data_IF_793212052913
#
_entry.id   IF_793212052913
#
_cell.length_a   1.000
_cell.length_b   1.000
_cell.length_c   1.000
_cell.angle_alpha   90.00
_cell.angle_beta   90.00
_cell.angle_gamma   90.00
#
_symmetry.space_group_name_H-M   'P 1'
#
loop_
_entity.id
_entity.type
_entity.pdbx_description
1 polymer ?
#
# COMPACT_ATOMS: atom_id res chain seq x y z
N UNK A 1 -11.77 21.03 22.14
CA UNK A 1 -11.32 19.70 23.31
C UNK A 1 -10.28 19.55 23.61
N UNK A 2 -9.86 19.45 24.62
CA UNK A 2 -8.84 19.53 25.72
C UNK A 2 -8.31 18.04 25.37
N UNK A 3 -6.92 18.61 25.08
CA UNK A 3 -5.53 17.25 24.47
C UNK A 3 -5.69 16.29 25.55
N UNK A 4 -6.98 16.01 26.72
CA UNK A 4 -6.44 15.39 28.52
C UNK A 4 -6.80 13.85 27.57
N UNK A 5 -7.68 13.79 26.60
CA UNK A 5 -8.44 12.48 25.81
C UNK A 5 -7.96 11.98 24.71
N UNK A 6 -7.34 12.29 23.57
CA UNK A 6 -6.51 12.27 23.04
C UNK A 6 -5.33 10.74 23.22
N UNK A 7 -5.24 9.94 22.30
CA UNK A 7 -4.75 8.63 21.96
C UNK A 7 -3.11 9.32 21.97
N UNK A 8 -2.51 8.54 22.17
CA UNK A 8 -1.11 8.52 20.84
C UNK A 8 -1.19 8.60 19.37
N UNK A 9 -2.21 7.72 18.91
CA UNK A 9 -2.35 7.75 17.52
C UNK A 9 -2.93 8.89 17.04
N UNK A 10 -3.96 9.72 17.72
CA UNK A 10 -4.54 11.20 17.07
C UNK A 10 -3.44 11.49 17.50
N UNK A 11 -3.01 12.31 18.68
CA UNK A 11 -1.47 13.07 18.78
C UNK A 11 -0.84 12.70 17.48
N UNK A 12 -0.70 11.56 16.85
CA UNK A 12 0.30 11.44 15.69
C UNK A 12 -0.34 11.67 14.01
N UNK A 13 -1.60 12.63 14.39
CA UNK A 13 -1.99 12.78 13.39
C UNK A 13 -3.10 11.83 12.62
N UNK A 14 -3.30 10.91 12.89
CA UNK A 14 -4.32 9.48 12.44
C UNK A 14 -5.17 9.43 13.08
N UNK A 15 -6.26 9.50 12.59
CA UNK A 15 -7.67 8.84 12.63
C UNK A 15 -8.03 6.80 12.81
N UNK A 16 -7.85 6.78 13.62
CA UNK A 16 -8.53 5.30 13.63
C UNK A 16 -9.72 4.99 13.20
N UNK A 17 -10.65 5.36 13.66
CA UNK A 17 -12.39 5.98 12.54
C UNK A 17 -12.54 6.21 11.74
N UNK A 18 -11.80 7.28 11.41
CA UNK A 18 -12.08 7.81 10.46
C UNK A 18 -13.61 8.46 10.37
N UNK A 19 -14.38 8.60 11.26
CA UNK A 19 -15.78 8.89 10.88
C UNK A 19 -16.54 9.60 10.26
N UNK A 20 -15.45 11.13 10.08
CA UNK A 20 -16.06 11.80 9.23
C UNK A 20 -15.96 11.21 8.29
N UNK A 21 -14.91 10.66 7.33
CA UNK A 21 -15.36 9.87 6.39
C UNK A 21 -16.57 9.21 6.30
N UNK A 22 -16.68 8.57 7.38
CA UNK A 22 -17.71 7.38 7.01
C UNK A 22 -18.97 8.14 6.90
N UNK A 23 -19.15 9.11 7.78
CA UNK A 23 -20.21 10.39 7.43
C UNK A 23 -20.79 10.88 6.62
N UNK A 24 -19.47 11.59 5.78
CA UNK A 24 -19.57 12.00 4.47
C UNK A 24 -20.33 10.97 3.62
N UNK A 25 -19.43 9.71 3.39
CA UNK A 25 -20.00 8.78 2.47
C UNK A 25 -21.35 8.21 2.52
N UNK A 26 -21.85 7.91 3.90
CA UNK A 26 -23.00 7.39 4.31
C UNK A 26 -24.00 7.30 3.69
N UNK A 27 -24.31 8.30 2.63
CA UNK A 27 -25.50 8.51 2.04
C UNK A 27 -24.88 8.78 0.04
N UNK A 28 -24.17 8.00 -0.18
CA UNK A 28 -23.67 8.31 -1.79
C UNK A 28 -24.20 6.83 -2.02
N UNK A 29 -24.29 6.87 -3.25
CA UNK A 29 -24.69 5.63 -3.87
C UNK A 29 -24.14 4.51 -4.05
N UNK A 30 -24.03 3.57 -3.57
CA UNK A 30 -23.15 2.39 -3.58
C UNK A 30 -22.62 1.38 -4.04
N UNK A 31 -23.87 1.42 -5.56
CA UNK A 31 -23.04 0.72 -6.58
C UNK A 31 -24.24 -0.40 -7.29
N UNK A 32 -24.02 -1.31 -7.45
CA UNK A 32 -25.19 -2.31 -8.15
C UNK A 32 -25.00 -3.34 -6.79
N UNK A 33 -23.53 -3.59 -6.32
CA UNK A 33 -23.86 -4.63 -4.96
C UNK A 33 -23.22 -3.69 -3.82
N UNK A 34 -24.31 -3.22 -2.71
CA UNK A 34 -24.12 -2.53 -2.25
C UNK A 34 -22.99 -2.91 -0.53
N UNK A 35 -23.17 -4.55 -0.75
CA UNK A 35 -22.45 -5.27 0.53
C UNK A 35 -20.64 -5.45 -0.51
N UNK A 36 -20.33 -5.19 -1.71
CA UNK A 36 -19.04 -5.51 -2.00
C UNK A 36 -18.42 -4.60 -1.61
N UNK A 37 -16.98 -5.48 -1.33
CA UNK A 37 -15.76 -4.46 -0.64
C UNK A 37 -15.58 -3.25 -1.80
N UNK A 38 -15.20 -3.33 -2.86
CA UNK A 38 -15.29 -2.30 -3.40
C UNK A 38 -16.33 -1.59 -4.40
N UNK A 39 -16.68 -0.23 -4.61
CA UNK A 39 -17.84 -0.04 -5.36
C UNK A 39 -17.68 -0.37 -6.74
N UNK A 40 -18.70 -1.35 -7.30
CA UNK A 40 -19.26 -2.27 -8.55
C UNK A 40 -20.15 -0.87 -9.55
N UNK A 41 -19.67 -0.63 -10.51
CA UNK A 41 -20.48 0.23 -11.29
C UNK A 41 -21.19 -0.33 -12.44
N UNK A 42 -22.64 -0.33 -13.42
CA UNK A 42 -22.66 -0.72 -14.56
C UNK A 42 -21.24 -0.37 -15.42
N UNK A 43 -21.66 -1.65 -16.58
CA UNK A 43 -20.32 -1.06 -17.72
C UNK A 43 -20.20 0.16 -18.58
N UNK A 44 -19.99 0.91 -17.72
CA UNK A 44 -20.09 2.51 -18.59
C UNK A 44 -19.14 2.77 -19.58
N UNK A 45 -18.26 1.87 -19.40
CA UNK A 45 -16.91 1.55 -20.61
C UNK A 45 -17.57 0.81 -22.12
N UNK A 46 -18.31 -0.05 -21.76
CA UNK A 46 -18.29 -0.98 -22.47
C UNK A 46 -20.18 -1.41 -23.50
N UNK A 47 -21.00 -0.76 -22.34
CA UNK A 47 -22.31 -0.55 -22.16
C UNK A 47 -22.74 -1.94 -22.01
N UNK A 48 -22.17 -2.94 -21.95
CA UNK A 48 -22.93 -4.42 -22.05
C UNK A 48 -23.45 -4.51 -20.75
N UNK A 49 -24.54 -4.96 -20.43
CA UNK A 49 -25.09 -5.55 -19.09
C UNK A 49 -25.16 -6.60 -18.50
N UNK A 50 -24.25 -7.77 -18.71
CA UNK A 50 -23.64 -8.78 -18.79
C UNK A 50 -21.98 -8.19 -17.56
N UNK A 51 -21.95 -7.15 -18.07
CA UNK A 51 -20.96 -6.92 -17.50
C UNK A 51 -20.93 -5.89 -16.45
N UNK A 52 -19.47 -5.45 -15.42
CA UNK A 52 -19.56 -4.25 -14.67
C UNK A 52 -17.89 -3.71 -14.70
N UNK A 53 -17.87 -2.37 -14.22
CA UNK A 53 -16.73 -1.74 -14.23
C UNK A 53 -16.48 -1.51 -12.66
N UNK A 54 -14.72 -1.38 -12.15
CA UNK A 54 -14.65 -2.03 -11.02
C UNK A 54 -13.49 -0.43 -10.95
N UNK A 55 -13.12 0.60 -10.20
CA UNK A 55 -12.17 1.51 -10.27
C UNK A 55 -12.05 1.77 -8.49
N UNK A 56 -10.32 1.75 -8.40
CA UNK A 56 -9.95 1.67 -7.26
C UNK A 56 -8.40 2.42 -7.13
N UNK A 57 -8.26 3.60 -5.87
CA UNK A 57 -7.09 4.65 -6.20
C UNK A 57 -6.85 4.39 -4.91
N UNK A 58 -5.63 4.09 -4.78
CA UNK A 58 -4.67 4.34 -3.27
C UNK A 58 -3.37 4.71 -3.35
N UNK A 59 -2.38 4.77 -2.45
CA UNK A 59 -1.07 4.90 -2.71
C UNK A 59 -0.27 3.97 -1.45
N UNK A 60 1.21 4.17 -1.67
CA UNK A 60 2.16 3.03 -0.65
C UNK A 60 1.84 4.12 1.00
N UNK A 61 1.14 5.19 0.75
CA UNK A 61 1.56 5.95 2.23
C UNK A 61 2.71 6.41 2.80
N UNK A 62 2.91 5.89 4.19
CA UNK A 62 3.74 6.86 5.10
C UNK A 62 4.99 5.30 5.04
N UNK A 63 4.67 4.28 4.14
CA UNK A 63 5.85 3.79 4.05
C UNK A 63 7.07 4.74 3.00
N UNK A 64 6.36 4.92 2.54
CA UNK A 64 7.57 6.19 1.27
C UNK A 64 8.49 7.07 1.95
N UNK A 65 7.83 7.29 3.64
CA UNK A 65 8.38 8.36 4.57
C UNK A 65 9.79 7.47 5.10
N UNK A 66 9.65 5.63 5.46
CA UNK A 66 10.66 5.10 5.61
C UNK A 66 11.58 4.40 4.42
N UNK A 67 11.29 4.09 3.37
CA UNK A 67 12.11 3.92 2.81
C UNK A 67 12.95 5.17 2.55
N UNK A 68 12.34 6.58 2.45
CA UNK A 68 13.46 7.81 2.33
C UNK A 68 14.04 7.75 3.51
N UNK A 69 14.12 7.60 4.23
CA UNK A 69 15.04 7.03 5.54
C UNK A 69 16.37 6.26 5.68
N UNK A 70 15.49 5.27 4.98
CA UNK A 70 16.45 4.12 4.72
C UNK A 70 17.39 4.27 3.16
N UNK A 71 17.00 4.54 2.31
CA UNK A 71 17.96 5.28 1.60
C UNK A 71 18.58 6.35 2.18
N UNK A 72 18.65 7.02 2.20
CA UNK A 72 19.37 8.33 3.30
C UNK A 72 20.46 7.75 4.13
N UNK A 73 20.41 6.63 4.40
CA UNK A 73 20.97 5.88 5.60
C UNK A 73 22.02 4.82 4.45
N UNK A 74 21.95 4.10 3.97
CA UNK A 74 22.47 3.23 3.11
C UNK A 74 22.39 3.41 1.82
N UNK A 75 22.14 4.00 0.95
CA UNK A 75 21.79 4.47 -0.64
C UNK A 75 21.68 2.97 -1.31
N UNK A 76 20.96 2.52 -0.52
CA UNK A 76 20.10 1.50 -1.48
C UNK A 76 18.92 1.99 -1.91
N UNK A 77 18.76 1.58 -3.30
CA UNK A 77 17.66 2.22 -3.97
C UNK A 77 16.62 1.35 -4.70
N UNK A 78 17.56 -0.32 -4.20
CA UNK A 78 16.30 -0.83 -4.51
C UNK A 78 14.72 -1.24 -3.86
N UNK A 79 14.96 -0.30 -2.61
CA UNK A 79 13.77 -0.56 -1.58
C UNK A 79 12.36 0.44 -2.40
N UNK A 80 12.98 1.35 -3.23
CA UNK A 80 11.71 1.75 -4.03
C UNK A 80 11.06 1.21 -4.94
N UNK A 81 11.43 -0.49 -5.61
CA UNK A 81 10.94 -1.11 -6.12
C UNK A 81 9.52 -1.83 -5.14
N UNK A 82 9.95 -1.91 -3.81
CA UNK A 82 9.14 -2.71 -2.59
C UNK A 82 8.14 -1.49 -2.83
N UNK A 83 8.20 -0.11 -2.57
CA UNK A 83 7.47 1.59 -2.71
C UNK A 83 6.27 1.30 -3.96
N UNK A 84 6.59 0.91 -4.86
CA UNK A 84 5.82 0.65 -5.93
C UNK A 84 4.78 -0.38 -6.08
N UNK A 85 5.67 -1.78 -5.59
CA UNK A 85 4.94 -3.11 -5.44
C UNK A 85 3.95 -2.48 -4.54
N UNK A 86 4.27 -2.47 -3.30
CA UNK A 86 3.25 -1.47 -1.99
C UNK A 86 1.78 -0.72 -3.02
N UNK A 87 2.28 0.31 -3.79
CA UNK A 87 1.25 1.46 -4.45
C UNK A 87 0.08 0.49 -5.02
N UNK A 88 0.97 -0.55 -5.77
CA UNK A 88 0.37 -1.57 -6.82
C UNK A 88 -0.74 -2.40 -6.20
N UNK A 89 -0.65 -3.19 -4.97
CA UNK A 89 -0.73 -4.14 -4.18
C UNK A 89 -2.06 -3.92 -3.63
N UNK A 90 -1.91 -2.45 -3.14
CA UNK A 90 -3.02 -1.79 -2.03
C UNK A 90 -4.22 -1.88 -2.81
N UNK A 91 -3.97 -1.52 -4.67
CA UNK A 91 -5.26 -1.56 -5.56
C UNK A 91 -5.35 -3.04 -5.77
N UNK A 92 -4.92 -3.80 -6.62
CA UNK A 92 -5.17 -4.91 -6.87
C UNK A 92 -5.74 -6.07 -6.04
N UNK A 93 -4.88 -5.88 -4.90
CA UNK A 93 -5.90 -6.86 -4.02
C UNK A 93 -7.00 -6.88 -3.06
N UNK A 94 -7.38 -5.35 -3.42
CA UNK A 94 -9.02 -4.28 -2.60
C UNK A 94 -9.77 -5.06 -4.27
N UNK A 95 -9.39 -4.57 -4.94
CA UNK A 95 -9.84 -5.51 -6.67
C UNK A 95 -10.35 -7.20 -6.58
N UNK A 96 -9.13 -7.76 -5.84
CA UNK A 96 -9.78 -9.23 -5.90
C UNK A 96 -10.71 -9.40 -5.11
N UNK A 97 -10.90 -8.91 -3.55
CA UNK A 97 -12.21 -8.56 -2.89
C UNK A 97 -13.14 -8.97 -3.53
N UNK A 98 -13.69 -8.13 -4.74
CA UNK A 98 -14.67 -7.82 -5.32
C UNK A 98 -14.65 -9.35 -6.80
N UNK A 99 -13.88 -10.05 -7.30
CA UNK A 99 -13.35 -10.75 -8.34
C UNK A 99 -12.77 -10.11 -9.11
N UNK A 100 -11.83 -9.20 -9.72
CA UNK A 100 -11.46 -8.41 -9.99
C UNK A 100 -9.54 -9.00 -9.73
N UNK A 101 -9.42 -9.97 -10.53
CA UNK A 101 -7.88 -10.07 -10.57
C UNK A 101 -7.17 -9.99 -11.59
N UNK A 102 -7.74 -10.14 -12.95
CA UNK A 102 -6.81 -10.08 -14.33
C UNK A 102 -7.58 -9.02 -14.86
N UNK A 103 -6.57 -8.93 -16.27
CA UNK A 103 -6.88 -8.01 -17.19
C UNK A 103 -6.81 -6.15 -16.79
N UNK A 104 -6.26 -5.55 -14.93
CA UNK A 104 -6.33 -4.34 -14.67
C UNK A 104 -5.60 -3.29 -15.29
N UNK A 105 -5.81 -2.22 -15.87
CA UNK A 105 -4.92 -1.18 -16.49
C UNK A 105 -4.86 -0.30 -15.18
N UNK A 106 -3.44 0.01 -15.17
CA UNK A 106 -3.34 1.12 -13.56
C UNK A 106 -2.58 2.41 -14.26
N UNK A 107 -2.83 3.37 -13.75
CA UNK A 107 -2.34 4.53 -14.11
C UNK A 107 -1.42 5.09 -12.68
N UNK A 108 -0.32 5.84 -12.59
CA UNK A 108 0.30 5.92 -11.43
C UNK A 108 0.39 7.27 -11.13
N UNK A 109 0.44 7.84 -10.22
CA UNK A 109 0.54 9.37 -9.75
C UNK A 109 1.57 9.47 -8.81
N UNK A 110 2.27 10.24 -8.77
CA UNK A 110 3.47 10.67 -8.44
C UNK A 110 3.60 12.28 -8.12
N UNK A 111 3.36 12.21 -6.52
CA UNK A 111 4.12 13.30 -5.93
C UNK A 111 5.68 13.70 -5.27
N UNK A 112 6.20 14.25 -5.49
CA UNK A 112 7.52 14.55 -4.82
C UNK A 112 8.04 16.09 -4.49
N UNK A 113 8.86 15.56 -3.24
CA UNK A 113 9.31 16.84 -3.03
C UNK A 113 11.18 17.19 -4.04
N UNK A 114 10.95 17.73 -4.69
CA UNK A 114 12.26 17.65 -5.64
C UNK A 114 13.28 18.04 -4.78
N UNK A 115 13.25 18.57 -4.17
CA UNK A 115 14.72 19.86 -2.78
C UNK A 115 14.95 18.05 -2.54
N UNK A 116 14.26 16.92 -1.69
CA UNK A 116 14.75 15.63 -0.96
C UNK A 116 14.85 14.56 -1.90
N UNK A 117 14.20 14.70 -3.04
CA UNK A 117 14.17 13.35 -3.68
C UNK A 117 14.43 13.09 -5.13
N UNK A 118 15.97 13.11 -5.57
CA UNK A 118 16.60 13.32 -6.56
C UNK A 118 15.62 12.51 -7.77
N UNK A 119 16.30 13.10 -9.12
CA UNK A 119 15.71 12.23 -10.21
C UNK A 119 15.39 10.85 -10.30
N UNK A 120 17.03 10.36 -9.76
CA UNK A 120 17.12 8.77 -9.69
C UNK A 120 16.15 7.75 -8.90
N UNK A 121 15.48 8.72 -7.91
CA UNK A 121 14.62 7.34 -7.50
C UNK A 121 13.23 7.93 -8.43
N UNK A 122 13.18 8.79 -8.84
CA UNK A 122 11.84 8.61 -10.09
C UNK A 122 12.17 8.00 -11.32
N UNK A 123 13.33 7.70 -11.35
CA UNK A 123 13.60 6.64 -12.72
C UNK A 123 13.63 5.20 -12.00
N UNK A 124 13.62 5.12 -10.55
CA UNK A 124 14.02 3.69 -9.91
C UNK A 124 12.41 3.26 -9.85
N UNK A 125 11.03 4.28 -9.83
CA UNK A 125 9.95 4.23 -9.17
C UNK A 125 8.88 4.14 -10.50
N UNK A 126 9.73 4.57 -11.73
CA UNK A 126 9.39 4.13 -12.61
C UNK A 126 9.27 2.59 -13.83
N UNK A 127 10.65 2.63 -13.65
CA UNK A 127 11.05 1.31 -14.38
C UNK A 127 10.63 -0.04 -13.08
N UNK A 128 10.57 0.19 -12.10
CA UNK A 128 10.03 -0.62 -10.82
C UNK A 128 8.34 -1.28 -11.28
N UNK A 129 7.84 0.04 -11.59
CA UNK A 129 6.34 -0.68 -12.24
C UNK A 129 6.13 -1.76 -13.47
N UNK A 130 7.26 -1.24 -14.35
CA UNK A 130 7.63 -2.14 -15.50
C UNK A 130 7.86 -3.40 -15.19
N UNK A 131 8.82 -3.67 -14.28
CA UNK A 131 9.11 -4.81 -13.79
C UNK A 131 8.32 -6.33 -12.91
N UNK A 132 7.74 -5.20 -12.35
CA UNK A 132 6.77 -5.74 -11.30
C UNK A 132 5.52 -6.08 -12.52
N UNK A 133 4.96 -5.14 -12.97
CA UNK A 133 4.21 -5.74 -13.87
C UNK A 133 4.36 -7.19 -14.85
N UNK A 134 5.75 -6.81 -15.03
CA UNK A 134 6.43 -8.14 -16.33
C UNK A 134 6.11 -9.60 -15.03
N UNK A 135 6.92 -9.35 -13.88
CA UNK A 135 6.75 -10.51 -12.81
C UNK A 135 5.57 -10.96 -12.41
N UNK A 136 4.31 -10.00 -12.30
CA UNK A 136 3.13 -10.75 -12.30
C UNK A 136 2.22 -11.36 -13.28
N UNK A 137 2.97 -10.79 -14.36
CA UNK A 137 2.33 -11.74 -15.97
C UNK A 137 2.75 -13.38 -15.94
N UNK A 138 3.68 -13.62 -15.35
CA UNK A 138 4.94 -14.45 -14.86
C UNK A 138 3.53 -15.32 -14.08
N UNK A 139 3.20 -14.92 -13.43
CA UNK A 139 1.79 -15.51 -12.51
C UNK A 139 0.27 -15.70 -12.30
N UNK A 140 0.26 -15.01 -13.89
CA UNK A 140 -1.31 -15.36 -14.60
C UNK A 140 -2.24 -13.82 -13.59
N UNK A 141 -1.05 -12.90 -13.73
CA UNK A 141 -1.96 -11.33 -13.04
C UNK A 141 -1.36 -10.56 -13.87
N UNK A 142 -2.24 -10.32 -15.27
CA UNK A 142 -2.11 -9.53 -16.40
C UNK A 142 -2.20 -7.62 -16.09
N UNK A 143 -1.53 -6.71 -15.74
CA UNK A 143 -1.47 -5.53 -15.78
C UNK A 143 -0.86 -4.42 -16.74
N UNK A 144 -1.75 -3.98 -16.90
CA UNK A 144 -1.13 -2.93 -17.98
C UNK A 144 -0.88 -1.66 -17.48
N UNK A 145 -0.12 -0.78 -17.53
CA UNK A 145 0.45 0.62 -17.18
C UNK A 145 0.05 1.32 -18.52
N UNK A 146 -0.78 2.22 -18.40
CA UNK A 146 -1.23 3.43 -19.18
C UNK A 146 -0.30 4.67 -19.17
N UNK A 147 0.40 4.69 -18.33
CA UNK A 147 1.15 5.74 -17.68
C UNK A 147 0.93 6.21 -16.51
N UNK A 148 1.10 7.69 -16.17
CA UNK A 148 0.82 8.38 -14.95
C UNK A 148 1.49 9.87 -15.31
N UNK A 149 1.42 10.46 -13.88
CA UNK A 149 2.05 11.73 -14.08
C UNK A 149 2.98 12.12 -12.77
N UNK A 150 3.72 12.59 -12.93
CA UNK A 150 4.75 12.87 -11.75
C UNK A 150 4.89 14.82 -11.55
N UNK A 151 4.59 15.07 -10.44
CA UNK A 151 4.46 15.95 -10.24
C UNK A 151 5.54 16.95 -8.68
N UNK A 152 6.13 17.86 -8.91
CA UNK A 152 7.12 18.58 -8.42
C UNK A 152 6.14 19.73 -7.20
N UNK A 153 5.63 19.15 -5.90
CA UNK A 153 4.88 19.33 -4.69
C UNK A 153 4.82 19.16 -4.17
N UNK A 154 6.91 19.93 -3.50
CA UNK A 154 7.24 19.82 -2.48
C UNK A 154 6.49 21.11 -0.95
N UNK A 155 5.32 22.01 -1.33
CA UNK A 155 5.25 22.52 -0.65
C UNK A 155 3.58 21.62 0.04
N UNK A 156 3.09 20.51 -0.98
CA UNK A 156 1.90 19.53 0.01
C UNK A 156 2.72 18.29 0.00
N UNK A 157 3.87 17.65 -0.37
CA UNK A 157 4.47 16.52 -0.17
C UNK A 157 5.76 16.48 0.63
N UNK A 158 5.95 16.23 1.79
CA UNK A 158 6.99 16.37 2.23
C UNK A 158 8.48 15.47 2.10
N UNK A 159 7.99 14.42 1.44
CA UNK A 159 9.24 13.35 0.78
C UNK A 159 8.84 12.90 -0.52
N UNK A 160 8.15 12.22 -0.59
CA UNK A 160 7.57 11.74 -1.99
C UNK A 160 6.12 10.63 -1.76
N UNK A 161 5.11 10.74 -2.25
CA UNK A 161 4.12 9.77 -2.39
C UNK A 161 3.64 9.18 -3.98
N UNK A 162 3.44 7.54 -3.85
CA UNK A 162 3.27 6.70 -5.05
C UNK A 162 2.32 6.48 -4.71
N UNK A 163 1.42 7.01 -5.83
CA UNK A 163 -0.16 6.43 -5.87
C UNK A 163 -0.44 5.29 -7.17
N UNK A 164 -1.33 4.75 -7.00
CA UNK A 164 -1.62 3.87 -8.44
C UNK A 164 -3.19 4.10 -8.32
N UNK A 165 -3.67 4.46 -9.61
CA UNK A 165 -5.10 4.21 -9.89
C UNK A 165 -5.71 2.95 -10.51
N UNK A 166 -6.53 2.04 -10.59
CA UNK A 166 -6.66 0.87 -11.25
C UNK A 166 -7.79 0.73 -11.40
N UNK A 167 -8.30 -0.17 -12.95
CA UNK A 167 -9.78 -0.41 -13.62
C UNK A 167 -9.57 -1.43 -13.92
N UNK A 168 -10.80 -2.18 -13.83
CA UNK A 168 -11.01 -3.43 -14.56
C UNK A 168 -12.84 -3.47 -14.74
N UNK A 169 -12.21 -4.20 -15.65
CA UNK A 169 -13.99 -4.68 -16.50
C UNK A 169 -14.13 -6.46 -16.35
N UNK A 170 -15.09 -6.82 -15.66
CA UNK A 170 -15.45 -8.19 -15.45
C UNK A 170 -16.99 -8.41 -15.70
N UNK A 171 -17.47 -9.72 -15.82
CA UNK A 171 -18.58 -10.23 -16.17
C UNK A 171 -19.13 -10.11 -14.93
N UNK A 172 -20.74 -9.36 -14.34
CA UNK A 172 -21.44 -9.40 -13.26
C UNK A 172 -21.31 -10.87 -12.66
N UNK A 173 -21.44 -12.10 -13.10
CA UNK A 173 -21.50 -13.61 -12.44
C UNK A 173 -20.45 -14.03 -11.85
N UNK A 174 -19.56 -13.28 -12.27
CA UNK A 174 -18.12 -13.48 -11.21
C UNK A 174 -17.37 -12.59 -10.19
N UNK A 175 -18.71 -11.28 -10.05
CA UNK A 175 -18.45 -10.51 -8.56
C UNK A 175 -19.02 -11.31 -7.17
N UNK A 176 -17.76 -11.06 -6.47
CA UNK A 176 -17.84 -11.59 -5.10
C UNK A 176 -18.44 -10.67 -4.42
N UNK A 177 -19.57 -10.63 -3.53
CA UNK A 177 -20.51 -9.87 -3.20
C UNK A 177 -20.60 -9.78 -1.82
N UNK A 178 -19.28 -10.40 -1.04
CA UNK A 178 -19.54 -10.73 0.87
C UNK A 178 -21.10 -10.77 1.34
N UNK A 179 -21.74 -11.74 0.64
CA UNK A 179 -22.63 -12.81 1.19
C UNK A 179 -22.26 -14.20 2.73
N UNK A 180 -21.67 -13.17 3.53
CA UNK A 180 -21.08 -14.32 4.56
C UNK A 180 -22.30 -14.57 5.45
N UNK A 181 -22.53 -16.17 5.47
CA UNK A 181 -23.11 -16.35 6.10
C UNK A 181 -23.42 -17.35 7.50
N UNK A 182 -23.89 -18.08 8.42
CA UNK A 182 -23.72 -18.50 9.83
C UNK A 182 -23.35 -20.30 9.15
N UNK A 183 -22.13 -20.21 9.94
CA UNK A 183 -21.46 -21.78 8.93
C UNK A 183 -20.02 -21.59 8.20
N UNK A 184 -19.91 -20.52 7.94
CA UNK A 184 -19.09 -19.90 6.90
C UNK A 184 -17.63 -20.00 8.06
N UNK A 185 -16.37 -20.20 7.38
CA UNK A 185 -15.01 -20.54 7.86
C UNK A 185 -14.25 -19.03 7.42
N UNK A 186 -13.55 -18.54 8.56
CA UNK A 186 -12.72 -17.57 8.68
C UNK A 186 -11.49 -18.56 8.20
N UNK A 187 -10.45 -17.62 6.84
CA UNK A 187 -9.25 -18.11 6.57
C UNK A 187 -8.06 -17.33 6.81
N UNK A 188 -7.43 -17.48 8.02
CA UNK A 188 -6.15 -16.06 7.86
C UNK A 188 -4.86 -16.64 6.73
N UNK A 189 -4.42 -15.76 5.91
CA UNK A 189 -3.00 -16.03 5.31
C UNK A 189 -2.31 -15.27 6.08
N UNK A 190 -0.96 -16.13 6.44
CA UNK A 190 0.56 -15.53 6.89
C UNK A 190 0.16 -14.08 6.27
N UNK A 191 0.73 -13.36 7.08
CA UNK A 191 1.52 -11.26 6.21
C UNK A 191 3.35 -11.79 6.04
N UNK A 192 3.66 -12.64 6.77
CA UNK A 192 5.18 -12.96 6.54
C UNK A 192 5.34 -14.23 6.32
N UNK A 193 6.90 -14.05 5.63
CA UNK A 193 6.82 -15.61 4.90
C UNK A 193 8.14 -15.36 3.96
N UNK A 194 7.81 -15.86 2.77
CA UNK A 194 8.15 -15.66 1.74
C UNK A 194 7.41 -15.86 0.51
N UNK A 195 7.19 -15.20 -0.64
CA UNK A 195 5.99 -15.81 -1.61
C UNK A 195 6.66 -16.27 -2.84
N UNK A 196 6.29 -16.88 -3.49
CA UNK A 196 7.44 -17.52 -4.54
C UNK A 196 8.06 -17.28 -5.45
N UNK A 197 7.22 -15.71 -5.47
CA UNK A 197 7.91 -15.08 -6.66
C UNK A 197 9.01 -14.01 -5.62
N UNK A 198 9.28 -13.69 -4.73
CA UNK A 198 9.85 -13.03 -4.03
C UNK A 198 11.15 -13.43 -3.97
N UNK A 199 11.98 -12.53 -3.87
CA UNK A 199 13.71 -12.93 -3.68
C UNK A 199 14.32 -13.50 -1.96
N UNK A 200 13.43 -12.49 -1.30
CA UNK A 200 13.73 -12.86 0.40
C UNK A 200 12.55 -12.26 0.94
N UNK A 201 13.03 -12.98 2.11
CA UNK A 201 12.05 -13.26 3.29
C UNK A 201 11.40 -11.83 3.18
N UNK A 202 9.82 -12.04 3.61
CA UNK A 202 9.10 -10.96 3.41
C UNK A 202 8.70 -10.57 5.60
N UNK A 203 9.03 -9.80 5.98
CA UNK A 203 8.36 -9.79 7.15
C UNK A 203 7.01 -9.18 7.33
N UNK A 204 6.24 -9.58 6.65
CA UNK A 204 5.04 -9.05 6.50
C UNK A 204 4.27 -7.41 6.97
N UNK A 205 5.19 -6.50 6.57
CA UNK A 205 4.67 -5.42 7.30
C UNK A 205 4.06 -4.65 5.92
N UNK A 206 2.48 -4.68 6.32
CA UNK A 206 1.44 -3.31 5.61
C UNK A 206 1.98 -2.15 5.55
N UNK A 207 1.32 -1.25 4.87
CA UNK A 207 0.87 0.53 4.82
C UNK A 207 0.06 0.75 6.19
N UNK A 208 -0.98 -0.12 6.39
CA UNK A 208 -1.52 0.45 7.22
C UNK A 208 -0.77 0.67 8.97
N UNK A 209 -1.34 1.14 9.31
CA UNK A 209 -0.66 1.57 10.53
C UNK A 209 0.47 2.16 10.95
N UNK A 210 1.49 2.09 9.67
CA UNK A 210 2.80 2.50 9.85
C UNK A 210 2.90 4.14 9.98
N UNK A 211 1.82 4.65 9.62
CA UNK A 211 2.09 6.06 10.28
C UNK A 211 2.18 6.46 11.83
N UNK A 212 1.75 5.91 12.72
CA UNK A 212 1.95 5.52 14.18
C UNK A 212 3.15 4.66 14.24
N UNK A 213 3.07 3.36 13.89
CA UNK A 213 3.91 2.39 14.68
C UNK A 213 5.31 2.73 14.23
N UNK A 214 5.84 3.17 13.76
CA UNK A 214 7.59 3.54 13.14
C UNK A 214 7.57 3.99 13.94
N UNK A 215 6.70 5.25 14.75
CA UNK A 215 7.60 6.18 15.78
C UNK A 215 7.71 5.05 17.19
N UNK A 216 7.06 4.50 17.17
CA UNK A 216 7.17 3.80 18.49
C UNK A 216 8.59 2.72 18.55
N UNK A 217 9.22 2.18 17.21
CA UNK A 217 10.47 1.28 16.69
C UNK A 217 11.25 2.16 16.63
N UNK A 218 11.12 3.48 15.99
CA UNK A 218 12.14 4.17 15.35
C UNK A 218 13.00 4.79 16.44
N UNK A 219 14.43 4.73 16.10
CA UNK A 219 15.19 5.77 17.64
C UNK A 219 15.10 7.15 16.85
N UNK A 220 14.94 8.05 18.25
CA UNK A 220 14.94 9.57 17.86
C UNK A 220 16.41 9.80 17.14
N UNK A 221 17.23 9.34 16.66
CA UNK A 221 18.15 9.59 15.92
C UNK A 221 17.49 10.28 14.93
N UNK A 222 16.82 9.46 14.26
CA UNK A 222 15.99 10.15 13.06
C UNK A 222 15.47 11.23 12.94
N UNK A 223 14.40 11.56 14.28
CA UNK A 223 14.25 13.30 14.39
C UNK A 223 15.06 14.16 13.91
N UNK A 224 16.16 14.17 14.22
CA UNK A 224 17.14 15.32 14.12
C UNK A 224 17.87 15.76 12.58
N UNK A 225 17.88 13.67 12.01
CA UNK A 225 18.40 13.28 10.63
C UNK A 225 17.27 14.20 9.61
N UNK A 226 16.10 13.44 9.81
CA UNK A 226 15.48 13.77 9.08
C UNK A 226 14.15 14.36 9.34
N UNK A 227 13.92 15.43 9.18
CA UNK A 227 12.58 16.28 9.76
C UNK A 227 11.58 16.54 9.01
N UNK A 228 12.18 16.28 7.99
CA UNK A 228 11.18 16.18 6.29
C UNK A 228 10.47 14.93 6.42
N UNK A 229 10.83 13.93 6.92
CA UNK A 229 10.03 12.43 7.35
C UNK A 229 9.19 12.20 7.96
N UNK A 230 8.35 12.95 8.79
CA UNK A 230 7.50 13.02 9.89
C UNK A 230 6.42 14.31 9.80
N UNK A 231 5.39 14.47 10.57
CA UNK A 231 4.46 15.69 10.55
C UNK A 231 5.00 16.44 11.95
N UNK A 232 5.39 17.81 11.53
CA UNK A 232 6.34 18.49 12.05
C UNK A 232 4.86 18.90 13.34
N UNK A 233 3.91 19.13 13.52
CA UNK A 233 2.78 19.47 14.22
C UNK A 233 2.48 17.98 15.37
N UNK A 234 3.37 16.97 15.45
CA UNK A 234 3.60 15.65 16.44
C UNK A 234 4.57 16.01 17.44
N UNK A 235 3.67 15.89 18.17
CA UNK A 235 4.33 16.19 19.73
C UNK A 235 6.04 15.58 19.92
N UNK A 236 6.76 16.42 20.14
CA UNK A 236 8.13 15.88 20.35
C UNK A 236 8.35 14.42 20.68
N UNK A 237 8.18 14.58 21.76
CA UNK A 237 8.15 13.34 22.96
C UNK A 237 7.70 11.97 22.00
N UNK A 238 6.98 11.47 21.11
CA UNK A 238 6.24 11.06 20.31
C UNK A 238 6.49 10.73 18.89
N UNK A 239 7.85 11.95 18.77
CA UNK A 239 8.32 11.40 17.07
C UNK A 239 9.50 10.32 17.15
N UNK A 240 9.15 9.26 16.73
CA UNK A 240 10.71 8.15 16.73
C UNK A 240 11.35 8.13 18.45
N UNK A 241 10.03 7.58 19.07
CA UNK A 241 10.29 7.36 20.70
C UNK A 241 10.82 5.84 20.77
N UNK A 242 10.89 4.86 20.18
CA UNK A 242 11.94 3.90 19.84
C UNK A 242 13.19 3.93 20.14
N UNK A 243 13.70 2.32 19.90
CA UNK A 243 15.03 2.33 20.08
C UNK A 243 15.70 1.46 18.96
N UNK A 244 15.10 1.74 17.83
CA UNK A 244 15.49 0.40 16.59
C UNK A 244 16.45 1.45 15.84
N UNK A 245 17.42 1.15 14.65
CA UNK A 245 17.92 1.84 13.88
C UNK A 245 17.32 1.22 12.68
N UNK A 246 17.26 1.53 11.57
CA UNK A 246 17.03 0.48 10.40
C UNK A 246 17.96 -0.16 9.62
N UNK A 247 19.41 0.17 10.03
CA UNK A 247 20.35 0.04 9.44
C UNK A 247 20.58 -1.78 10.33
N UNK A 248 19.89 -1.64 11.67
CA UNK A 248 20.24 -3.01 12.64
C UNK A 248 19.85 -4.33 12.12
N UNK A 249 21.00 -5.43 12.63
CA UNK A 249 21.06 -6.69 11.81
C UNK A 249 19.76 -7.21 12.76
N UNK A 250 18.77 -7.86 12.83
CA UNK A 250 17.68 -8.72 13.53
C UNK A 250 18.12 -10.15 12.57
N UNK A 251 17.91 -11.48 13.58
CA UNK A 251 18.33 -12.29 13.51
C UNK A 251 16.69 -12.80 13.73
N UNK A 252 16.05 -13.08 12.14
CA UNK A 252 15.13 -13.76 11.77
C UNK A 252 14.62 -14.85 12.44
N UNK A 253 15.36 -15.93 11.86
CA UNK A 253 15.64 -17.00 12.31
C UNK A 253 17.12 -17.52 11.96
N UNK A 254 17.14 -18.88 12.45
CA UNK A 254 19.11 -18.83 13.06
C UNK A 254 19.43 -19.14 11.66
N UNK A 255 18.83 -19.08 9.80
CA UNK A 255 19.18 -19.18 8.76
C UNK A 255 18.91 -17.28 8.25
N UNK A 256 17.90 -16.65 8.57
CA UNK A 256 17.68 -15.73 8.37
C UNK A 256 17.64 -14.23 9.05
N UNK A 257 18.97 -13.50 8.27
CA UNK A 257 19.81 -12.27 9.06
C UNK A 257 18.82 -11.06 8.30
N UNK A 258 18.31 -10.13 8.57
CA UNK A 258 18.09 -8.93 7.98
C UNK A 258 18.23 -7.50 8.75
N UNK A 259 18.18 -6.80 7.75
CA UNK A 259 17.95 -5.22 8.70
C UNK A 259 16.78 -5.06 9.09
N UNK A 260 16.58 -4.19 10.17
CA UNK A 260 15.12 -3.83 10.46
C UNK A 260 14.51 -2.91 9.70
N UNK A 261 15.80 -2.00 8.42
CA UNK A 261 14.65 -1.41 7.44
C UNK A 261 14.18 -2.74 6.42
N UNK A 262 14.73 -3.42 5.74
CA UNK A 262 14.45 -4.10 4.88
C UNK A 262 13.47 -5.10 5.82
N UNK A 263 13.04 -5.30 6.85
CA UNK A 263 12.23 -6.03 7.69
C UNK A 263 11.08 -5.26 7.32
N UNK A 264 10.59 -3.82 7.83
CA UNK A 264 9.66 -3.07 7.66
C UNK A 264 9.49 -2.59 6.16
N UNK A 265 10.40 -2.28 5.55
CA UNK A 265 10.47 -1.70 4.28
C UNK A 265 9.87 -3.27 3.19
N UNK A 266 9.52 -4.68 3.76
CA UNK A 266 9.43 -5.73 3.07
C UNK A 266 8.35 -5.33 2.33
N UNK A 267 7.98 -5.74 0.33
CA UNK A 267 6.93 -5.05 0.21
C UNK A 267 5.52 -5.99 0.54
N UNK A 268 4.40 -5.56 0.27
CA UNK A 268 3.13 -6.19 0.74
C UNK A 268 3.16 -7.25 -0.92
N UNK A 269 3.01 -8.77 -0.92
CA UNK A 269 2.64 -9.34 -1.24
C UNK A 269 1.69 -9.57 -2.21
N UNK A 270 0.92 -9.88 -3.83
CA UNK A 270 -0.17 -9.96 -4.47
C UNK A 270 -0.72 -11.24 -3.55
N UNK A 271 -1.60 -11.31 -3.10
CA UNK A 271 -2.59 -12.34 -2.02
C UNK A 271 -2.74 -13.78 -3.06
N UNK A 272 -3.34 -13.16 -3.83
CA UNK A 272 -4.01 -14.07 -4.77
C UNK A 272 -3.38 -14.89 -5.98
N UNK A 273 -1.67 -14.69 -6.07
CA UNK A 273 -0.96 -15.16 -6.87
C UNK A 273 -0.50 -16.91 -6.53
N UNK A 274 -0.94 -17.14 -5.19
CA UNK A 274 -1.04 -18.32 -4.16
C UNK A 274 -2.78 -18.90 -3.80
N UNK A 275 -3.82 -18.04 -4.02
CA UNK A 275 -4.81 -18.94 -3.56
C UNK A 275 -5.64 -18.93 -5.57
N UNK A 276 -5.96 -19.94 -5.45
CA UNK A 276 -7.05 -20.86 -6.26
C UNK A 276 -8.11 -20.19 -5.61
N UNK A 277 -8.56 -19.55 -6.50
CA UNK A 277 -9.95 -18.76 -6.46
C UNK A 277 -10.83 -19.87 -6.84
N UNK A 278 -11.76 -20.05 -6.06
CA UNK A 278 -12.94 -21.82 -6.60
C UNK A 278 -13.15 -21.46 -8.12
N UNK A 279 -12.79 -22.06 -9.07
CA UNK A 279 -12.94 -22.24 -10.33
C UNK A 279 -14.87 -22.86 -10.22
N UNK A 280 -16.03 -22.21 -10.61
CA UNK A 280 -17.10 -22.53 -10.71
C UNK A 280 -16.86 -23.74 -11.40
N UNK A 281 -17.43 -24.58 -10.33
CA UNK A 281 -17.43 -26.27 -11.05
C UNK A 281 -18.85 -26.33 -11.72
#
# INVERSE_FOLDING_TARGET
>A
MSDQNLSRYDLRGVSASKSEVHDAIKDMDKGLYPQAFCKVLPDLVGGDPEYCNIMHADTAGTKTSLAYIYWRETNDLSVWAGIVQDSIVMNVDDMACVGCIDDIIISSTVGRNKSVIPGAIISEVIQAAGTFIQKMAEHNVNLYLSGGETADVGDIVRTIDVGITAFGRIPRSQVIRNEIKSGDVIVGLASYGQATYESEYNGGMGSNGLTSARHDILSKVYRAKYPESYNPKTPEHLIYSGSRELTEIIDVTDDIRLSAGKLILSPTPVSYTHLTLPTKA
#
